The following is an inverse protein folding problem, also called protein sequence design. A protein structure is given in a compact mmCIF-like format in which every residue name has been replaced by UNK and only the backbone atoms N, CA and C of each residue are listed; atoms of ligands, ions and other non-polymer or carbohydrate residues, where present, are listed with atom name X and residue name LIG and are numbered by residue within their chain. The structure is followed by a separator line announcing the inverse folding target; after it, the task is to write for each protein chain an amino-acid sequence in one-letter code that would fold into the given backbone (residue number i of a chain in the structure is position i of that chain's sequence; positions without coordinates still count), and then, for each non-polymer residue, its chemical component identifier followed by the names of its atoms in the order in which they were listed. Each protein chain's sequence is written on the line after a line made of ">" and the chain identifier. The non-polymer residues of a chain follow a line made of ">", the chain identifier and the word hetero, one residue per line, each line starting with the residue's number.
data_IF_112904100629
#
_entry.id   IF_112904100629
#
_cell.length_a   1.000
_cell.length_b   1.000
_cell.length_c   1.000
_cell.angle_alpha   90.00
_cell.angle_beta   90.00
_cell.angle_gamma   90.00
#
_symmetry.space_group_name_H-M   'P 1'
#
loop_
_entity.id
_entity.type
_entity.pdbx_description
1 polymer ?
#
# COMPACT_ATOMS: atom_id res chain seq x y z
N UNK A 1 -30.52 -4.48 15.92
CA UNK A 1 -30.01 -4.04 14.72
C UNK A 1 -28.86 -4.40 15.37
N UNK A 2 -27.90 -5.27 14.66
CA UNK A 2 -26.81 -5.59 15.07
C UNK A 2 -25.93 -6.07 16.14
N UNK A 3 -26.15 -7.22 16.77
CA UNK A 3 -25.37 -7.65 18.46
C UNK A 3 -23.92 -8.16 17.73
N UNK A 4 -23.90 -8.45 16.71
CA UNK A 4 -22.36 -8.63 16.16
C UNK A 4 -21.50 -7.70 16.92
N UNK A 5 -21.46 -6.87 17.05
CA UNK A 5 -20.24 -6.04 17.66
C UNK A 5 -20.18 -5.84 19.48
N UNK A 6 -21.55 -6.29 19.89
CA UNK A 6 -21.57 -6.32 21.39
C UNK A 6 -20.59 -7.18 22.19
N UNK A 7 -19.79 -7.20 22.29
CA UNK A 7 -18.52 -7.79 23.07
C UNK A 7 -17.58 -6.89 23.88
N UNK A 8 -17.77 -7.44 25.44
CA UNK A 8 -16.90 -6.49 26.32
C UNK A 8 -15.32 -6.77 26.14
N UNK A 9 -14.81 -5.56 26.07
CA UNK A 9 -13.43 -5.68 25.63
C UNK A 9 -12.70 -6.07 26.81
N UNK A 10 -11.83 -7.68 26.92
CA UNK A 10 -11.00 -7.97 28.21
C UNK A 10 -10.11 -7.13 28.55
N UNK A 11 -9.73 -6.05 27.63
CA UNK A 11 -8.36 -4.74 27.88
C UNK A 11 -9.18 -3.61 28.77
N UNK A 12 -10.22 -3.70 29.39
CA UNK A 12 -10.42 -2.47 30.07
C UNK A 12 -9.30 -1.33 30.84
N UNK A 13 -8.40 -1.78 31.07
CA UNK A 13 -7.44 -0.79 31.61
C UNK A 13 -6.83 -0.28 31.01
N UNK A 14 -6.55 -0.84 29.68
CA UNK A 14 -6.27 0.28 28.45
C UNK A 14 -7.09 1.57 28.24
N UNK A 15 -8.57 1.37 28.21
CA UNK A 15 -8.91 2.63 27.83
C UNK A 15 -8.87 3.35 28.83
N UNK A 16 -8.17 3.55 29.75
CA UNK A 16 -8.30 5.14 30.06
C UNK A 16 -7.09 5.54 29.44
N UNK A 17 -6.32 5.67 29.42
CA UNK A 17 -4.41 5.82 28.36
C UNK A 17 -5.31 6.06 27.29
N UNK A 18 -6.07 5.26 26.72
CA UNK A 18 -6.53 5.57 25.18
C UNK A 18 -7.88 6.92 25.34
N UNK A 19 -8.63 6.89 26.05
CA UNK A 19 -9.38 8.32 26.44
C UNK A 19 -8.63 9.75 26.79
N UNK A 20 -7.50 9.20 27.95
CA UNK A 20 -6.89 10.44 27.73
C UNK A 20 -5.76 11.30 26.67
N UNK A 21 -5.44 9.86 26.09
CA UNK A 21 -4.57 10.41 24.54
C UNK A 21 -5.55 11.02 23.82
N UNK A 22 -6.92 10.75 23.12
CA UNK A 22 -7.88 11.26 22.73
C UNK A 22 -8.40 12.68 23.15
N UNK A 23 -8.71 12.76 24.87
CA UNK A 23 -9.04 13.93 25.18
C UNK A 23 -7.64 15.24 25.12
N UNK A 24 -6.60 14.80 25.18
CA UNK A 24 -5.21 15.90 25.01
C UNK A 24 -5.50 16.65 23.74
N UNK A 25 -6.62 16.53 23.05
CA UNK A 25 -7.20 17.31 21.68
C UNK A 25 -5.98 17.01 20.42
N UNK A 26 -5.11 16.24 20.50
CA UNK A 26 -4.04 16.03 19.42
C UNK A 26 -5.08 14.77 18.64
N UNK A 27 -4.66 15.28 17.10
CA UNK A 27 -5.80 14.56 16.37
C UNK A 27 -4.98 13.36 15.64
N UNK A 28 -5.39 12.80 16.30
CA UNK A 28 -4.37 11.00 16.33
C UNK A 28 -4.90 10.21 15.14
N UNK A 29 -4.32 9.76 14.31
CA UNK A 29 -4.76 8.58 13.49
C UNK A 29 -4.30 7.05 14.63
N UNK A 30 -5.28 6.33 13.85
CA UNK A 30 -5.49 4.85 14.75
C UNK A 30 -3.82 4.41 14.68
N UNK A 31 -2.66 4.34 13.47
CA UNK A 31 -1.25 3.74 13.63
C UNK A 31 -0.56 4.67 15.07
N UNK A 32 -0.86 6.00 14.89
CA UNK A 32 -0.34 7.28 15.86
C UNK A 32 -0.53 7.10 17.59
N UNK A 33 -1.80 6.64 17.29
CA UNK A 33 -2.65 6.19 19.04
C UNK A 33 -1.81 4.91 19.28
N UNK A 34 -1.63 3.73 18.52
CA UNK A 34 -1.34 2.46 18.63
C UNK A 34 0.04 2.65 19.15
N UNK A 35 0.92 3.61 18.33
CA UNK A 35 2.39 3.57 18.46
C UNK A 35 2.64 4.68 20.13
N UNK A 36 1.90 5.63 20.18
CA UNK A 36 1.44 6.16 21.79
C UNK A 36 1.55 5.63 22.69
N UNK A 37 0.62 4.33 22.83
CA UNK A 37 0.20 3.72 23.76
C UNK A 37 1.06 2.00 23.64
N UNK A 38 2.27 2.26 23.12
CA UNK A 38 2.90 0.95 22.89
C UNK A 38 2.60 -0.30 22.40
N UNK A 39 1.33 -0.21 21.30
CA UNK A 39 0.26 -1.01 20.69
C UNK A 39 0.85 -1.11 19.41
N UNK A 40 1.09 -2.16 18.86
CA UNK A 40 0.52 -2.27 17.16
C UNK A 40 -1.26 -2.42 16.71
N UNK A 41 -0.86 -2.16 15.37
CA UNK A 41 -2.39 -1.25 15.15
C UNK A 41 -3.50 -2.07 15.42
N UNK A 42 -3.26 -3.82 15.11
CA UNK A 42 -4.13 -4.86 15.48
C UNK A 42 -4.38 -5.02 17.17
N UNK A 43 -3.26 -4.89 17.78
CA UNK A 43 -3.54 -4.91 19.19
C UNK A 43 -4.88 -4.00 19.86
N UNK A 44 -4.38 -2.30 19.25
CA UNK A 44 -5.24 -1.56 19.36
C UNK A 44 -6.75 -1.72 19.44
N UNK A 45 -7.38 -2.38 17.98
CA UNK A 45 -8.42 -2.73 16.93
C UNK A 45 -8.56 -3.80 18.07
N UNK A 46 -7.92 -5.32 18.51
CA UNK A 46 -8.47 -6.25 19.19
C UNK A 46 -9.03 -6.15 20.58
N UNK A 47 -8.29 -4.78 21.08
CA UNK A 47 -8.30 -4.29 22.18
C UNK A 47 -9.79 -2.86 22.84
N UNK A 48 -10.63 -3.19 21.36
CA UNK A 48 -11.42 -2.28 20.90
C UNK A 48 -11.45 -1.07 21.48
N UNK A 49 -10.66 -0.67 21.45
CA UNK A 49 -9.92 0.92 21.30
C UNK A 49 -10.55 1.98 20.82
N UNK A 50 -12.13 2.68 21.23
CA UNK A 50 -12.10 3.63 20.02
C UNK A 50 -13.24 2.84 18.75
N UNK A 51 -13.14 2.06 18.82
CA UNK A 51 -13.94 1.12 18.06
C UNK A 51 -14.80 -0.01 18.77
N UNK A 52 -15.77 -0.92 18.05
CA UNK A 52 -15.74 -1.99 18.40
C UNK A 52 -15.55 -2.81 17.24
N UNK A 53 -15.07 -4.57 17.33
CA UNK A 53 -14.91 -5.32 16.71
C UNK A 53 -15.20 -6.59 16.47
N UNK A 54 -15.16 -7.75 15.78
CA UNK A 54 -15.38 -9.28 15.30
C UNK A 54 -14.49 -9.16 14.83
N UNK A 55 -14.20 -10.44 15.32
CA UNK A 55 -12.80 -11.55 14.79
C UNK A 55 -13.34 -12.02 13.59
N UNK A 56 -12.92 -12.23 12.58
CA UNK A 56 -12.74 -12.82 11.33
C UNK A 56 -11.94 -14.54 11.09
N UNK A 57 -12.80 -15.57 10.57
CA UNK A 57 -11.47 -17.04 10.31
C UNK A 57 -10.66 -16.73 9.43
N UNK A 58 -9.62 -17.14 9.85
CA UNK A 58 -8.32 -16.94 9.23
C UNK A 58 -8.74 -17.72 8.32
N UNK A 59 -9.54 -17.88 7.19
CA UNK A 59 -9.73 -18.06 5.50
C UNK A 59 -9.80 -16.97 5.23
N UNK A 60 -8.96 -16.29 5.09
CA UNK A 60 -9.06 -14.67 4.09
C UNK A 60 -9.27 -14.91 2.42
N UNK A 61 -8.33 -16.15 1.82
CA UNK A 61 -8.99 -16.35 0.28
C UNK A 61 -10.41 -16.16 0.05
N UNK A 62 -11.18 -16.76 0.77
CA UNK A 62 -12.21 -17.70 0.69
C UNK A 62 -12.90 -16.50 1.26
N UNK A 63 -12.93 -15.25 2.17
CA UNK A 63 -13.50 -13.88 2.04
C UNK A 63 -13.65 -13.05 0.92
N UNK A 64 -12.29 -13.02 0.52
CA UNK A 64 -11.80 -11.89 -0.65
C UNK A 64 -12.62 -12.37 -1.58
N UNK A 65 -12.77 -13.68 -1.72
CA UNK A 65 -13.83 -14.15 -3.21
C UNK A 65 -15.05 -13.66 -3.04
N UNK A 66 -15.68 -13.11 -1.59
CA UNK A 66 -17.04 -13.05 -2.03
C UNK A 66 -17.22 -11.46 -1.67
N UNK A 67 -16.11 -10.82 -1.43
CA UNK A 67 -16.26 -8.96 -1.35
C UNK A 67 -16.90 -8.56 -2.52
N UNK A 68 -16.77 -9.13 -4.11
CA UNK A 68 -17.37 -8.30 -5.21
C UNK A 68 -19.15 -8.20 -5.07
N UNK A 69 -19.32 -8.84 -3.71
CA UNK A 69 -20.88 -8.89 -3.58
C UNK A 69 -21.51 -7.60 -2.57
N UNK A 70 -20.51 -6.82 -2.37
CA UNK A 70 -20.87 -6.09 -1.60
C UNK A 70 -20.85 -4.15 -1.80
N UNK A 71 -20.97 -4.36 -3.26
CA UNK A 71 -20.90 -3.17 -4.27
C UNK A 71 -19.64 -1.95 -4.07
N UNK A 72 -19.99 -0.79 -4.10
CA UNK A 72 -18.97 0.33 -3.60
C UNK A 72 -18.54 0.11 -2.34
N UNK A 73 -17.21 0.35 -2.14
CA UNK A 73 -15.96 0.18 -1.20
C UNK A 73 -14.88 1.78 -1.37
N UNK A 74 -14.34 1.48 -0.36
CA UNK A 74 -13.01 2.10 -0.70
C UNK A 74 -11.86 1.25 -0.34
N UNK A 75 -10.74 0.79 -0.66
CA UNK A 75 -9.63 0.16 -0.52
C UNK A 75 -8.41 0.95 0.08
N UNK A 76 -8.19 0.85 0.79
CA UNK A 76 -6.79 1.23 2.08
C UNK A 76 -5.26 0.90 1.87
N UNK A 77 -4.30 1.06 1.47
CA UNK A 77 -3.04 0.01 1.64
C UNK A 77 -2.09 1.03 1.70
N UNK A 78 -1.34 0.94 2.50
CA UNK A 78 -0.17 1.61 3.07
C UNK A 78 0.94 0.95 3.56
N UNK A 79 1.99 1.90 3.62
CA UNK A 79 3.55 1.45 4.17
C UNK A 79 3.73 2.81 5.22
N UNK A 80 4.43 2.90 5.80
CA UNK A 80 5.38 4.21 6.76
C UNK A 80 4.97 5.06 6.15
N UNK A 81 5.57 5.20 4.33
CA UNK A 81 5.67 6.76 3.52
C UNK A 81 4.31 7.11 2.76
N UNK A 82 3.67 6.30 2.89
CA UNK A 82 2.10 6.34 1.84
C UNK A 82 0.75 5.93 2.15
N UNK A 83 0.36 6.31 1.71
CA UNK A 83 -1.14 5.90 1.74
C UNK A 83 -2.28 5.96 0.30
N UNK A 84 -2.61 5.02 0.17
CA UNK A 84 -3.22 4.60 -1.26
C UNK A 84 -5.00 4.21 -1.04
N UNK A 85 -5.73 5.13 -1.09
CA UNK A 85 -6.91 4.91 -0.79
C UNK A 85 -7.54 4.66 -2.57
N UNK A 86 -8.56 4.12 -2.78
CA UNK A 86 -9.24 3.68 -3.91
C UNK A 86 -10.48 3.45 -4.04
N UNK A 87 -11.46 4.28 -4.13
CA UNK A 87 -12.84 3.98 -4.19
C UNK A 87 -13.59 2.90 -5.50
N UNK A 88 -14.05 2.15 -5.51
CA UNK A 88 -14.66 1.45 -6.55
C UNK A 88 -15.11 0.07 -6.33
N UNK A 89 -15.85 -0.72 -7.06
CA UNK A 89 -16.08 -2.30 -7.25
C UNK A 89 -15.42 -3.08 -6.99
N UNK A 90 -15.02 -4.25 -5.84
CA UNK A 90 -14.31 -5.18 -5.59
C UNK A 90 -14.80 -6.27 -6.43
N UNK A 91 -14.06 -6.68 -7.54
CA UNK A 91 -14.25 -7.41 -8.84
C UNK A 91 -14.20 -8.36 -7.79
N UNK A 92 -14.46 -9.81 -9.11
CA UNK A 92 -14.07 -10.78 -8.69
C UNK A 92 -12.54 -11.45 -8.89
N UNK A 93 -11.82 -12.01 -7.39
CA UNK A 93 -10.54 -12.13 -7.19
C UNK A 93 -10.40 -13.61 -8.11
N UNK A 94 -9.30 -13.59 -8.63
CA UNK A 94 -8.42 -14.91 -9.24
C UNK A 94 -7.74 -15.42 -8.20
N UNK A 95 -7.59 -16.65 -7.08
CA UNK A 95 -6.97 -16.95 -6.18
C UNK A 95 -5.86 -17.94 -6.62
N UNK A 96 -4.62 -18.01 -6.87
CA UNK A 96 -3.63 -18.97 -6.79
C UNK A 96 -2.62 -19.08 -6.23
N UNK A 97 -3.53 -19.78 -4.48
CA UNK A 97 -2.81 -20.12 -3.42
C UNK A 97 -1.15 -19.92 -3.64
N UNK A 98 -0.33 -18.81 -3.11
CA UNK A 98 -0.48 -18.77 -1.97
C UNK A 98 -0.60 -16.60 -2.22
N UNK A 99 -0.79 -16.57 -3.69
CA UNK A 99 -1.08 -15.17 -4.33
C UNK A 99 -2.67 -14.75 -4.94
N UNK A 100 -3.57 -14.14 -4.83
CA UNK A 100 -4.38 -13.46 -5.11
C UNK A 100 -4.28 -12.31 -5.95
N UNK A 101 -4.82 -11.98 -7.23
CA UNK A 101 -5.30 -10.93 -8.06
C UNK A 101 -6.53 -10.74 -8.19
N UNK A 102 -6.49 -9.35 -8.25
CA UNK A 102 -8.08 -8.48 -8.20
C UNK A 102 -7.88 -7.85 -9.22
N UNK A 103 -8.58 -7.74 -10.40
CA UNK A 103 -7.93 -6.71 -11.40
C UNK A 103 -9.42 -6.22 -11.99
N UNK A 104 -10.12 -5.13 -12.06
CA UNK A 104 -11.01 -4.62 -12.10
C UNK A 104 -11.00 -3.79 -13.79
N UNK A 105 -12.10 -4.26 -14.56
CA UNK A 105 -12.38 -4.12 -15.92
C UNK A 105 -11.83 -2.26 -16.03
N UNK A 106 -12.99 -1.88 -15.36
CA UNK A 106 -12.25 -0.23 -15.22
C UNK A 106 -11.30 0.12 -14.43
N UNK A 107 -10.38 -0.86 -14.23
CA UNK A 107 -8.78 -0.55 -13.36
C UNK A 107 -9.21 0.21 -12.15
N UNK A 108 -10.36 0.14 -11.85
CA UNK A 108 -10.33 1.05 -10.45
C UNK A 108 -9.54 0.37 -9.31
N UNK A 109 -10.48 -1.10 -8.84
CA UNK A 109 -9.26 -1.66 -7.87
C UNK A 109 -8.32 -2.77 -8.95
N UNK A 110 -7.16 -2.55 -8.57
CA UNK A 110 -6.52 -3.36 -8.89
C UNK A 110 -5.64 -3.56 -7.59
N UNK A 111 -5.23 -5.23 -7.30
CA UNK A 111 -4.44 -5.60 -6.46
C UNK A 111 -3.71 -6.77 -6.46
N UNK A 112 -2.57 -6.66 -5.96
CA UNK A 112 -1.75 -8.00 -5.66
C UNK A 112 -2.03 -8.66 -4.10
N UNK A 113 -2.36 -9.55 -4.09
CA UNK A 113 -2.81 -9.96 -2.55
C UNK A 113 -1.84 -11.14 -2.25
N UNK A 114 -0.46 -11.02 -0.97
CA UNK A 114 0.27 -12.00 -0.94
C UNK A 114 -0.54 -13.03 0.76
N UNK A 115 -1.19 -13.71 0.50
CA UNK A 115 -2.30 -14.59 1.29
C UNK A 115 -1.24 -14.67 3.05
N UNK A 116 0.16 -15.14 2.02
CA UNK A 116 0.91 -15.60 3.46
C UNK A 116 1.22 -14.47 4.38
N UNK A 117 0.84 -13.06 4.00
CA UNK A 117 1.02 -12.46 4.99
C UNK A 117 0.11 -11.55 5.90
N UNK A 118 -1.18 -12.29 5.71
CA UNK A 118 -2.40 -12.08 6.12
C UNK A 118 -2.60 -12.79 7.62
N UNK A 119 -2.85 -12.38 8.86
CA UNK A 119 -2.65 -13.32 9.87
C UNK A 119 -3.94 -13.18 10.68
N UNK A 120 -4.15 -11.84 10.88
CA UNK A 120 -5.17 -11.55 11.34
C UNK A 120 -6.19 -10.79 11.36
N UNK A 121 -7.59 -10.98 10.86
CA UNK A 121 -8.58 -9.91 10.16
C UNK A 121 -9.67 -9.58 10.58
N UNK A 122 -10.05 -8.24 11.02
CA UNK A 122 -11.25 -8.06 11.72
C UNK A 122 -12.54 -7.29 11.13
N UNK A 123 -13.60 -7.54 10.97
CA UNK A 123 -14.64 -6.28 10.83
C UNK A 123 -14.49 -5.38 12.37
N UNK A 124 -14.51 -3.91 12.06
CA UNK A 124 -15.17 -2.86 12.67
C UNK A 124 -15.70 -1.98 12.59
N UNK A 125 -16.68 -1.67 13.51
CA UNK A 125 -17.38 -0.58 13.61
C UNK A 125 -17.00 0.48 14.24
N UNK A 126 -16.76 1.70 13.87
CA UNK A 126 -16.44 3.14 14.19
C UNK A 126 -17.16 4.18 14.74
N UNK A 127 -17.59 5.05 15.45
CA UNK A 127 -18.46 5.69 15.60
C UNK A 127 -17.70 6.78 15.04
N UNK A 128 -17.92 8.07 14.55
CA UNK A 128 -17.55 9.06 13.73
C UNK A 128 -18.89 10.12 13.97
N UNK A 129 -18.16 11.62 13.92
CA UNK A 129 -19.27 12.70 14.29
C UNK A 129 -20.48 12.32 13.02
N UNK A 130 -20.03 11.69 11.91
CA UNK A 130 -20.64 11.91 10.65
C UNK A 130 -21.36 10.49 10.61
N UNK A 131 -21.37 9.47 11.87
CA UNK A 131 -22.42 8.27 12.22
C UNK A 131 -21.40 7.19 11.68
N UNK A 132 -21.65 5.90 11.68
CA UNK A 132 -21.02 4.56 12.20
C UNK A 132 -20.20 4.40 10.87
N UNK A 133 -19.24 4.19 11.09
CA UNK A 133 -18.17 3.32 9.73
C UNK A 133 -17.80 2.16 10.16
N UNK A 134 -18.13 1.40 8.82
CA UNK A 134 -17.74 -0.12 8.77
C UNK A 134 -16.23 -0.28 7.81
N UNK A 135 -15.66 -1.23 8.36
CA UNK A 135 -14.46 -1.73 7.60
C UNK A 135 -14.38 -3.41 8.11
N UNK A 136 -13.83 -4.06 6.68
CA UNK A 136 -12.89 -5.06 6.88
C UNK A 136 -10.93 -4.71 7.50
N UNK A 137 -10.58 -5.24 8.44
CA UNK A 137 -9.26 -4.58 8.45
C UNK A 137 -8.33 -5.98 8.78
N UNK A 138 -7.37 -6.09 8.34
CA UNK A 138 -6.44 -6.82 7.57
C UNK A 138 -4.74 -6.59 7.81
N UNK A 139 -4.31 -7.53 9.28
CA UNK A 139 -3.07 -7.39 9.63
C UNK A 139 -2.03 -8.84 9.37
N UNK A 140 -0.41 -8.10 9.14
CA UNK A 140 0.31 -9.37 9.60
C UNK A 140 0.26 -9.99 10.71
N UNK A 141 1.72 -10.75 10.81
CA UNK A 141 2.00 -11.91 11.88
C UNK A 141 2.40 -10.57 12.73
N UNK A 142 2.76 -9.42 12.73
CA UNK A 142 3.23 -8.34 14.06
C UNK A 142 2.48 -7.32 13.90
N UNK A 143 1.18 -7.63 13.57
CA UNK A 143 -0.11 -6.17 13.81
C UNK A 143 0.04 -5.23 13.19
N UNK A 144 0.75 -5.46 12.17
CA UNK A 144 0.82 -4.59 11.49
C UNK A 144 -0.06 -4.50 10.00
N UNK A 145 -0.67 -3.32 9.98
CA UNK A 145 -1.56 -3.19 8.83
C UNK A 145 -1.45 -3.87 7.52
N UNK A 146 -2.10 -4.91 6.84
CA UNK A 146 -2.07 -5.44 5.36
C UNK A 146 -3.02 -4.45 4.44
N UNK A 147 -4.36 -4.69 4.75
CA UNK A 147 -5.12 -3.84 3.74
C UNK A 147 -6.14 -3.49 4.58
N UNK A 148 -7.35 -2.66 4.23
CA UNK A 148 -8.89 -1.88 5.08
C UNK A 148 -9.52 -1.82 3.66
N UNK A 149 -10.50 -2.41 4.32
CA UNK A 149 -11.69 -1.89 3.21
C UNK A 149 -12.72 -1.31 3.82
N UNK A 150 -13.07 -0.20 3.34
CA UNK A 150 -14.13 0.46 4.22
C UNK A 150 -15.56 0.71 3.19
N UNK A 151 -16.67 0.51 4.37
CA UNK A 151 -17.77 0.49 3.24
C UNK A 151 -17.79 1.79 2.97
N UNK A 152 -18.60 2.02 2.14
CA UNK A 152 -19.78 3.54 1.01
C UNK A 152 -20.92 3.87 1.85
N UNK A 153 -21.51 4.58 1.81
CA UNK A 153 -22.88 4.92 1.55
C UNK A 153 -23.88 3.93 0.77
N UNK A 154 -23.13 3.63 -0.57
CA UNK A 154 -24.08 2.81 -1.40
C UNK A 154 -23.45 1.43 -1.16
N UNK A 155 -23.04 0.61 -0.19
CA UNK A 155 -22.70 -0.54 0.09
C UNK A 155 -23.60 -1.63 -0.25
N UNK A 156 -23.67 -2.52 0.03
CA UNK A 156 -24.63 -3.63 0.10
C UNK A 156 -25.03 -4.35 1.32
N UNK A 157 -25.17 -3.29 2.30
CA UNK A 157 -24.77 -3.20 3.87
C UNK A 157 -25.40 -4.98 4.39
N UNK A 158 -26.91 -5.39 3.47
CA UNK A 158 -27.34 -6.88 4.33
C UNK A 158 -26.28 -8.14 3.83
N UNK A 159 -25.85 -7.88 2.66
CA UNK A 159 -24.57 -8.77 1.98
C UNK A 159 -23.47 -8.66 2.64
N UNK A 160 -23.13 -7.88 3.37
CA UNK A 160 -21.84 -7.47 4.25
C UNK A 160 -21.90 -7.77 6.15
N UNK A 161 -23.46 -7.84 6.39
CA UNK A 161 -23.51 -8.75 7.31
C UNK A 161 -23.75 -10.02 7.27
N UNK A 162 -24.15 -10.81 6.16
CA UNK A 162 -24.48 -12.04 5.48
C UNK A 162 -22.95 -12.37 5.68
N UNK A 163 -21.89 -11.95 4.80
CA UNK A 163 -20.54 -12.11 5.08
C UNK A 163 -19.92 -12.06 6.58
N UNK A 164 -20.06 -11.22 7.05
CA UNK A 164 -19.74 -11.16 9.03
C UNK A 164 -20.59 -12.92 9.50
N UNK A 165 -21.82 -12.97 9.47
CA UNK A 165 -21.97 -14.38 10.16
C UNK A 165 -21.24 -15.55 9.06
N UNK A 166 -21.08 -15.67 8.14
CA UNK A 166 -20.10 -16.71 7.61
C UNK A 166 -18.55 -16.55 8.02
N UNK A 167 -17.94 -15.55 8.17
CA UNK A 167 -17.04 -15.51 8.24
C UNK A 167 -16.14 -15.36 9.71
N UNK A 168 -17.63 -14.80 11.01
CA UNK A 168 -16.94 -14.61 12.06
C UNK A 168 -16.10 -15.63 12.67
N UNK A 169 -14.87 -15.34 13.78
CA UNK A 169 -14.20 -16.44 13.97
C UNK A 169 -15.15 -17.16 15.55
N UNK A 170 -15.58 -18.08 15.74
CA UNK A 170 -16.06 -18.90 17.36
C UNK A 170 -15.24 -17.82 18.47
N UNK A 171 -14.39 -18.35 18.10
CA UNK A 171 -13.63 -17.26 19.50
C UNK A 171 -13.40 -15.79 19.06
N UNK A 172 -14.18 -14.93 20.24
CA UNK A 172 -13.93 -13.96 19.99
C UNK A 172 -13.39 -13.18 21.15
N UNK A 173 -12.80 -13.69 22.55
CA UNK A 173 -12.34 -13.28 23.61
C UNK A 173 -11.12 -13.46 23.85
N UNK A 174 -10.10 -14.70 22.87
CA UNK A 174 -8.85 -14.85 23.53
C UNK A 174 -7.80 -14.24 23.31
N UNK A 175 -6.74 -13.83 24.35
CA UNK A 175 -5.93 -12.33 23.43
C UNK A 175 -5.15 -12.86 22.53
N UNK A 176 -4.99 -11.99 21.24
CA UNK A 176 -4.14 -12.27 20.14
C UNK A 176 -2.76 -12.04 20.74
N UNK A 177 -1.56 -12.76 20.35
CA UNK A 177 -0.45 -12.72 20.42
C UNK A 177 0.14 -12.62 19.16
N UNK A 178 1.42 -10.91 19.05
CA UNK A 178 1.70 -10.99 17.84
C UNK A 178 3.48 -11.12 18.14
N UNK A 179 4.38 -11.37 17.05
CA UNK A 179 5.16 -11.70 16.57
C UNK A 179 6.05 -10.32 16.81
N UNK A 180 7.44 -9.93 17.17
CA UNK A 180 8.31 -8.55 17.27
C UNK A 180 9.03 -8.76 15.57
N UNK A 181 8.55 -6.98 15.25
CA UNK A 181 8.69 -7.36 14.05
C UNK A 181 10.75 -7.83 14.08
N UNK A 182 11.07 -7.91 12.85
CA UNK A 182 12.51 -8.27 12.41
C UNK A 182 13.43 -7.29 11.85
N UNK A 183 14.63 -6.95 12.30
CA UNK A 183 15.24 -5.71 11.56
C UNK A 183 15.44 -6.16 10.00
N UNK A 184 15.50 -5.44 9.55
CA UNK A 184 15.82 -5.52 7.63
C UNK A 184 17.16 -6.13 7.85
N UNK A 185 17.49 -7.08 6.93
CA UNK A 185 18.64 -7.96 6.65
C UNK A 185 19.40 -6.83 5.88
N UNK A 186 20.83 -6.74 6.53
CA UNK A 186 21.85 -5.47 6.43
C UNK A 186 22.44 -6.54 4.85
N UNK A 187 22.62 -5.15 4.21
CA UNK A 187 23.18 -5.14 2.65
C UNK A 187 24.74 -6.01 2.67
N UNK A 188 24.89 -7.00 1.43
CA UNK A 188 26.24 -7.44 1.24
C UNK A 188 26.98 -5.29 1.28
N UNK A 189 28.72 -5.74 1.71
CA UNK A 189 29.05 -4.42 1.12
C UNK A 189 29.16 -4.72 -0.27
N UNK A 190 28.93 -3.41 -0.98
CA UNK A 190 28.87 -3.44 -2.30
C UNK A 190 30.35 -4.16 -3.25
N UNK A 191 31.52 -4.31 -3.04
CA UNK A 191 32.54 -4.76 -2.99
C UNK A 191 32.69 -6.23 -3.01
N UNK A 192 31.26 -7.38 -2.68
CA UNK A 192 31.46 -8.20 -2.71
C UNK A 192 30.23 -8.84 -3.44
N UNK A 193 29.64 -7.98 -3.97
CA UNK A 193 28.45 -7.85 -5.53
C UNK A 193 29.28 -7.84 -6.88
N UNK A 194 28.54 -9.38 -7.76
CA UNK A 194 29.41 -9.40 -8.88
C UNK A 194 28.61 -8.35 -9.69
N UNK A 195 29.14 -7.15 -9.79
CA UNK A 195 28.47 -6.25 -10.82
C UNK A 195 28.48 -6.63 -11.63
N UNK A 196 28.57 -7.18 -12.72
CA UNK A 196 28.88 -7.74 -14.24
C UNK A 196 28.12 -8.94 -13.97
N UNK A 197 27.73 -9.69 -13.56
CA UNK A 197 26.67 -10.38 -13.58
C UNK A 197 25.52 -10.06 -13.05
N UNK A 198 25.64 -9.24 -12.07
CA UNK A 198 24.12 -8.40 -11.77
C UNK A 198 23.43 -7.85 -13.11
N UNK A 199 24.54 -6.75 -13.68
CA UNK A 199 24.13 -6.15 -14.99
C UNK A 199 23.84 -6.55 -16.27
N UNK A 200 24.81 -8.24 -16.57
CA UNK A 200 24.42 -9.17 -17.18
C UNK A 200 22.83 -9.23 -16.88
N UNK A 201 22.37 -10.08 -15.76
CA UNK A 201 20.91 -10.30 -15.64
C UNK A 201 20.35 -9.43 -15.95
N UNK A 202 20.25 -7.93 -15.22
CA UNK A 202 19.51 -7.23 -15.42
C UNK A 202 19.12 -6.90 -16.94
N UNK A 203 20.04 -7.00 -17.76
CA UNK A 203 20.27 -6.14 -19.55
C UNK A 203 19.29 -7.58 -19.87
N UNK A 204 19.35 -8.80 -19.29
CA UNK A 204 18.30 -9.81 -19.99
C UNK A 204 16.87 -10.18 -19.22
N UNK A 205 16.50 -9.04 -18.32
CA UNK A 205 14.47 -8.87 -18.03
C UNK A 205 14.03 -8.71 -19.58
N UNK A 206 13.11 -9.61 -19.24
CA UNK A 206 12.17 -9.36 -20.19
C UNK A 206 10.77 -9.60 -20.03
N UNK A 207 10.64 -9.53 -18.38
CA UNK A 207 9.35 -9.45 -17.72
C UNK A 207 10.18 -8.87 -16.50
N UNK A 208 8.68 -7.45 -15.72
CA UNK A 208 9.13 -6.81 -14.97
C UNK A 208 8.88 -7.65 -13.45
N UNK A 209 8.43 -8.58 -13.71
CA UNK A 209 8.30 -10.07 -12.78
C UNK A 209 9.01 -10.50 -12.27
N UNK A 210 10.54 -10.75 -12.91
CA UNK A 210 11.43 -11.12 -13.32
C UNK A 210 12.62 -10.46 -11.78
N UNK A 211 12.27 -9.62 -11.55
CA UNK A 211 13.50 -8.56 -10.91
C UNK A 211 13.26 -8.92 -9.38
N UNK A 212 12.00 -9.45 -8.83
CA UNK A 212 12.06 -9.96 -7.98
C UNK A 212 13.38 -11.19 -7.67
N UNK A 213 12.97 -12.38 -8.66
CA UNK A 213 14.40 -13.25 -8.69
C UNK A 213 15.65 -12.96 -9.10
N UNK A 214 15.89 -11.78 -9.73
CA UNK A 214 17.33 -11.19 -9.59
C UNK A 214 17.91 -10.67 -8.78
N UNK A 215 17.22 -9.90 -7.96
CA UNK A 215 17.05 -9.34 -6.17
C UNK A 215 18.03 -10.49 -5.65
N UNK A 216 17.04 -11.73 -5.51
CA UNK A 216 16.95 -12.80 -4.73
C UNK A 216 18.60 -13.32 -5.31
N UNK A 217 18.70 -13.80 -6.21
CA UNK A 217 20.10 -14.06 -7.08
C UNK A 217 21.37 -13.82 -6.71
N UNK A 218 21.02 -12.59 -6.72
CA UNK A 218 22.18 -11.85 -6.88
C UNK A 218 22.52 -11.32 -5.43
N UNK A 219 21.36 -11.65 -4.06
CA UNK A 219 21.78 -11.26 -2.54
C UNK A 219 21.70 -9.63 -2.31
N UNK A 220 21.31 -9.28 -3.20
CA UNK A 220 20.91 -7.55 -3.11
C UNK A 220 19.79 -6.53 -2.87
N UNK A 221 19.57 -5.77 -1.87
CA UNK A 221 18.79 -4.87 -2.36
C UNK A 221 18.12 -4.35 -3.17
N UNK A 222 16.45 -3.57 -3.26
CA UNK A 222 16.60 -2.93 -4.75
C UNK A 222 17.55 -1.78 -4.86
N UNK A 223 17.57 -0.95 -3.92
CA UNK A 223 18.91 0.39 -3.94
C UNK A 223 20.06 -0.29 -3.96
N UNK A 224 20.11 -1.48 -3.51
CA UNK A 224 21.67 -1.72 -4.04
C UNK A 224 21.70 -2.49 -5.10
N UNK A 225 20.82 -2.65 -5.69
CA UNK A 225 20.84 -3.01 -7.46
C UNK A 225 20.96 -1.87 -7.94
N UNK A 226 20.40 -0.87 -7.35
CA UNK A 226 20.24 0.85 -8.56
C UNK A 226 21.48 1.03 -8.43
N UNK A 227 22.63 1.44 -7.00
CA UNK A 227 23.61 2.21 -7.41
C UNK A 227 24.90 1.34 -7.69
N UNK A 228 24.65 -0.02 -7.97
CA UNK A 228 25.83 -0.51 -8.52
C UNK A 228 25.29 -1.08 -10.06
N UNK A 229 24.09 -1.00 -10.27
CA UNK A 229 24.02 -1.38 -12.13
C UNK A 229 23.99 0.23 -12.68
N UNK A 230 23.88 1.21 -11.89
CA UNK A 230 24.12 2.62 -12.62
C UNK A 230 23.16 2.89 -13.48
N UNK A 231 23.96 3.93 -14.64
CA UNK A 231 23.39 4.33 -15.38
C UNK A 231 24.18 3.71 -16.64
N UNK A 232 22.96 3.36 -17.81
CA UNK A 232 21.59 3.85 -18.01
C UNK A 232 20.38 2.89 -16.92
N UNK A 233 20.69 2.17 -15.97
CA UNK A 233 19.95 1.20 -15.91
C UNK A 233 18.75 2.48 -14.41
N UNK A 234 19.75 2.59 -13.54
CA UNK A 234 19.02 3.13 -12.46
C UNK A 234 20.14 4.68 -12.41
N UNK A 235 19.45 5.44 -11.81
CA UNK A 235 19.65 6.95 -11.66
C UNK A 235 19.08 7.40 -10.48
N UNK A 236 19.53 8.43 -9.93
CA UNK A 236 19.25 8.72 -8.18
C UNK A 236 18.54 9.90 -8.76
N UNK A 237 17.07 10.27 -8.30
CA UNK A 237 16.17 11.67 -9.00
C UNK A 237 16.19 12.39 -7.50
N UNK A 238 16.51 13.57 -7.45
CA UNK A 238 16.25 14.53 -6.30
C UNK A 238 14.79 14.46 -6.15
N UNK A 239 14.97 14.78 -4.57
CA UNK A 239 13.67 14.87 -4.12
C UNK A 239 12.49 15.63 -4.71
N UNK A 240 13.14 16.89 -4.77
CA UNK A 240 12.53 18.05 -5.22
C UNK A 240 11.72 17.77 -6.66
N UNK A 241 12.18 16.44 -7.45
CA UNK A 241 11.12 16.56 -9.03
C UNK A 241 9.63 16.21 -9.13
N UNK A 242 10.05 15.42 -7.68
CA UNK A 242 8.85 14.70 -7.69
C UNK A 242 7.43 15.16 -7.55
N UNK A 243 7.26 16.41 -6.81
CA UNK A 243 5.73 16.77 -7.30
C UNK A 243 5.54 18.09 -8.54
N UNK A 244 7.01 18.54 -9.19
CA UNK A 244 6.62 18.37 -10.16
C UNK A 244 6.53 17.80 -11.47
N UNK A 245 6.57 16.67 -11.46
CA UNK A 245 6.41 15.11 -12.10
C UNK A 245 4.73 14.85 -11.89
N UNK A 246 4.34 14.72 -10.97
CA UNK A 246 2.74 14.80 -10.58
C UNK A 246 2.04 15.79 -11.02
N UNK A 247 2.80 17.32 -10.59
CA UNK A 247 1.35 17.94 -11.30
C UNK A 247 2.07 18.50 -12.88
N UNK A 248 2.78 18.19 -13.27
CA UNK A 248 2.92 17.80 -15.41
C UNK A 248 2.00 16.67 -15.19
N UNK A 249 1.59 15.64 -14.88
CA UNK A 249 1.39 14.52 -15.16
C UNK A 249 -0.66 14.59 -15.19
N UNK A 250 -0.58 15.38 -13.78
CA UNK A 250 -1.90 15.91 -13.58
C UNK A 250 -2.46 17.07 -14.86
N UNK A 251 -1.28 18.09 -15.13
CA UNK A 251 -2.07 19.11 -15.80
C UNK A 251 -1.88 18.53 -17.13
N UNK A 252 -1.40 17.15 -18.14
CA UNK A 252 -1.37 17.27 -19.32
C UNK A 252 -2.66 16.25 -19.21
N UNK A 253 -3.33 15.75 -17.65
CA UNK A 253 -3.48 14.11 -17.80
C UNK A 253 -2.96 13.01 -18.15
N UNK A 254 -1.88 13.26 -18.15
CA UNK A 254 -1.24 11.43 -18.52
C UNK A 254 -1.34 10.92 -17.18
N UNK A 255 -2.09 9.54 -17.98
CA UNK A 255 -2.38 8.36 -17.43
C UNK A 255 -0.84 7.65 -17.02
N UNK A 256 -0.72 7.55 -15.69
CA UNK A 256 0.12 6.66 -14.85
C UNK A 256 -0.42 5.40 -14.26
N UNK A 257 0.55 4.62 -13.67
CA UNK A 257 0.14 3.68 -12.67
C UNK A 257 0.88 4.27 -11.01
N UNK A 258 0.46 3.93 -10.38
CA UNK A 258 0.84 4.49 -8.73
C UNK A 258 0.52 2.99 -7.99
N UNK A 259 1.58 2.59 -7.29
CA UNK A 259 2.14 1.31 -6.65
C UNK A 259 2.17 1.43 -5.44
N UNK A 260 1.30 1.25 -4.61
CA UNK A 260 1.62 1.31 -2.67
C UNK A 260 1.85 -0.06 -2.39
N UNK A 261 2.76 -0.98 -1.88
CA UNK A 261 2.62 -1.79 -1.22
C UNK A 261 2.37 -1.89 0.56
N UNK A 262 2.08 -2.96 1.31
CA UNK A 262 1.99 -3.32 2.33
C UNK A 262 2.82 -5.03 2.24
N UNK A 263 3.09 -5.34 2.97
CA UNK A 263 3.97 -6.58 4.03
C UNK A 263 2.78 -7.90 2.75
N UNK A 264 1.67 -7.73 2.52
CA UNK A 264 0.57 -8.63 2.54
C UNK A 264 -0.40 -7.82 1.30
N UNK A 265 0.08 -6.72 0.74
CA UNK A 265 -1.12 -6.33 -0.51
C UNK A 265 -0.20 -5.37 -1.07
N UNK A 266 -0.39 -4.87 -2.62
CA UNK A 266 0.36 -3.92 -3.49
C UNK A 266 -1.29 -3.59 -4.24
N UNK A 267 -1.20 -2.33 -3.64
CA UNK A 267 -2.66 -1.49 -4.41
C UNK A 267 -2.14 -0.82 -5.87
N UNK A 268 -2.86 -1.07 -6.89
CA UNK A 268 -2.45 -0.09 -7.64
C UNK A 268 -3.71 0.68 -8.66
N UNK A 269 -3.50 1.90 -9.03
CA UNK A 269 -4.12 3.08 -9.32
C UNK A 269 -3.38 3.27 -10.84
N UNK A 270 -4.34 2.97 -11.56
CA UNK A 270 -4.13 3.02 -12.96
C UNK A 270 -5.12 4.04 -13.58
N UNK A 271 -4.68 5.51 -14.27
CA UNK A 271 -5.40 6.55 -15.21
C UNK A 271 -4.79 7.17 -14.77
N UNK A 272 -5.57 8.83 -14.77
CA UNK A 272 -4.37 10.32 -15.11
C UNK A 272 -4.90 10.64 -13.68
N UNK A 273 -4.18 11.60 -12.90
CA UNK A 273 -4.70 12.02 -12.07
C UNK A 273 -4.86 14.24 -11.91
N UNK A 274 -5.70 14.47 -11.03
CA UNK A 274 -6.07 15.84 -11.17
C UNK A 274 -5.60 16.69 -10.67
N UNK A 275 -5.82 16.27 -9.03
CA UNK A 275 -5.59 17.29 -7.99
C UNK A 275 -4.40 16.95 -7.15
N UNK A 276 -3.17 17.34 -7.53
CA UNK A 276 -2.07 17.61 -6.90
C UNK A 276 -1.63 18.47 -5.93
N UNK A 277 -1.67 18.36 -4.23
CA UNK A 277 -1.42 19.56 -3.11
C UNK A 277 -0.66 18.94 -2.14
N UNK A 278 0.59 19.93 -1.66
CA UNK A 278 1.49 20.00 -0.77
C UNK A 278 -0.01 20.69 0.47
N UNK A 279 0.22 19.66 1.62
CA UNK A 279 -0.34 20.05 3.00
C UNK A 279 0.77 19.78 4.01
N UNK A 280 1.10 20.84 4.84
CA UNK A 280 2.29 20.35 5.56
C UNK A 280 3.55 19.59 4.61
N UNK A 281 3.84 18.34 5.17
CA UNK A 281 5.17 18.03 4.73
C UNK A 281 4.02 16.54 3.79
N UNK A 282 3.18 16.62 3.43
CA UNK A 282 2.31 15.71 3.11
C UNK A 282 2.13 16.10 1.24
N UNK A 283 2.60 15.48 0.14
CA UNK A 283 2.11 15.87 -1.33
C UNK A 283 1.07 14.60 -1.37
N UNK A 284 -0.03 15.20 -1.92
CA UNK A 284 -1.31 14.52 -1.91
C UNK A 284 -1.74 14.23 -3.30
N UNK A 285 -2.09 13.32 -3.71
CA UNK A 285 -3.45 13.42 -4.98
C UNK A 285 -4.83 13.56 -4.50
N UNK A 286 -5.83 14.40 -4.39
CA UNK A 286 -7.12 14.40 -4.23
C UNK A 286 -8.33 13.80 -4.88
N UNK A 287 -8.08 13.21 -5.83
CA UNK A 287 -8.96 13.18 -6.26
C UNK A 287 -10.40 12.24 -6.41
N UNK A 288 -11.68 12.28 -6.54
CA UNK A 288 -12.90 12.21 -5.77
C UNK A 288 -13.04 10.46 -5.34
N UNK A 289 -11.86 9.46 -6.71
CA UNK A 289 -11.84 7.71 -6.15
C UNK A 289 -10.82 7.42 -5.97
N UNK A 290 -9.53 8.79 -6.52
CA UNK A 290 -8.03 8.25 -6.05
C UNK A 290 -7.95 8.97 -4.89
N UNK A 291 -7.17 8.58 -3.81
CA UNK A 291 -6.53 9.59 -2.94
C UNK A 291 -4.86 8.86 -2.97
N UNK A 292 -4.13 9.53 -2.87
CA UNK A 292 -2.44 9.47 -2.55
C UNK A 292 -1.98 10.32 -1.35
N UNK A 293 -1.54 9.71 -0.81
CA UNK A 293 -0.43 10.68 0.71
C UNK A 293 0.84 10.06 1.00
N UNK A 294 1.79 11.05 0.26
CA UNK A 294 3.13 10.66 0.65
C UNK A 294 3.68 12.00 1.65
N UNK A 295 4.36 11.23 2.56
CA UNK A 295 4.47 11.77 4.04
C UNK A 295 6.18 12.28 2.80
N UNK A 296 6.33 13.26 2.66
CA UNK A 296 7.85 13.70 1.93
C UNK A 296 9.01 13.45 2.84
N UNK A 297 8.55 13.44 4.40
CA UNK A 297 9.80 13.58 5.47
C UNK A 297 10.31 12.16 5.26
N UNK A 298 9.49 10.97 5.38
CA UNK A 298 9.75 9.83 5.53
C UNK A 298 10.61 9.35 4.12
N UNK A 299 10.84 9.67 2.91
CA UNK A 299 11.57 9.59 1.46
C UNK A 299 13.03 10.09 1.53
N UNK A 300 13.17 9.36 2.01
CA UNK A 300 15.17 9.48 2.05
C UNK A 300 15.74 9.41 0.37
N UNK A 301 15.25 8.41 -0.91
CA UNK A 301 15.41 8.82 -1.94
C UNK A 301 15.10 8.43 -2.98
N UNK A 302 14.54 8.73 -4.39
CA UNK A 302 14.02 8.14 -5.18
C UNK A 302 15.15 7.74 -6.57
N UNK A 303 14.15 6.89 -7.48
CA UNK A 303 14.94 6.67 -8.74
C UNK A 303 14.59 6.48 -9.57
N UNK A 304 15.00 7.05 -10.81
CA UNK A 304 14.55 6.38 -11.96
C UNK A 304 15.12 5.40 -12.45
N UNK A 305 14.57 4.32 -13.21
CA UNK A 305 14.81 3.20 -12.98
C UNK A 305 13.68 2.34 -14.27
N UNK A 306 15.38 1.55 -15.32
CA UNK A 306 15.22 1.01 -16.59
C UNK A 306 15.25 0.10 -16.75
N UNK A 307 14.10 -1.26 -16.69
CA UNK A 307 14.16 -2.48 -16.60
C UNK A 307 13.39 -2.92 -18.32
N UNK A 308 14.45 -3.63 -18.97
CA UNK A 308 14.05 -4.43 -20.13
C UNK A 308 12.58 -5.32 -19.94
N UNK A 309 12.32 -5.30 -20.68
CA UNK A 309 11.19 -6.28 -20.87
C UNK A 309 10.95 -6.51 -22.97
N UNK A 310 9.90 -7.99 -23.12
CA UNK A 310 9.63 -8.03 -24.27
C UNK A 310 8.86 -7.04 -24.92
N UNK A 311 8.23 -5.92 -24.06
CA UNK A 311 7.70 -5.09 -25.01
C UNK A 311 8.46 -3.59 -25.16
N UNK A 312 9.57 -3.43 -24.62
CA UNK A 312 10.74 -2.71 -24.73
C UNK A 312 10.92 -2.07 -23.23
N UNK A 313 11.79 -1.11 -23.31
CA UNK A 313 11.97 -1.04 -22.14
C UNK A 313 11.23 -0.33 -21.17
N UNK A 314 10.80 -0.44 -19.95
CA UNK A 314 9.68 0.15 -19.17
C UNK A 314 10.84 1.05 -17.75
N UNK A 315 10.32 2.63 -17.94
CA UNK A 315 10.75 3.68 -17.10
C UNK A 315 9.68 3.65 -15.76
N UNK A 316 10.62 3.70 -14.21
CA UNK A 316 9.63 3.84 -13.34
C UNK A 316 10.73 5.01 -12.50
N UNK A 317 9.39 5.91 -11.79
CA UNK A 317 10.39 6.78 -10.58
C UNK A 317 9.64 5.94 -8.86
N UNK A 318 11.10 5.36 -8.83
CA UNK A 318 10.39 4.67 -7.57
C UNK A 318 11.02 5.56 -6.10
N UNK A 319 9.89 5.79 -5.21
CA UNK A 319 10.77 5.86 -3.88
C UNK A 319 10.73 5.15 -2.86
N UNK A 320 12.05 5.70 -1.68
CA UNK A 320 12.49 4.98 -0.45
C UNK A 320 12.37 5.46 0.21
N UNK A 321 11.87 4.85 1.78
CA UNK A 321 12.52 5.11 2.96
C UNK A 321 13.87 5.00 3.22
N UNK A 322 14.23 5.75 4.36
CA UNK A 322 15.46 6.08 5.12
C UNK A 322 16.22 3.94 5.42
N UNK A 323 15.13 3.13 5.52
CA UNK A 323 15.08 1.75 6.04
C UNK A 323 15.76 0.96 4.92
N UNK A 324 15.29 1.42 3.49
CA UNK A 324 15.47 1.02 2.42
C UNK A 324 13.54 0.16 2.02
N UNK A 325 12.76 0.59 2.37
CA UNK A 325 11.97 0.14 2.07
C UNK A 325 10.64 1.15 0.85
N UNK A 326 10.71 0.44 -0.35
CA UNK A 326 9.28 1.33 -1.37
C UNK A 326 8.79 1.38 -0.74
N UNK A 327 8.44 2.95 -1.00
CA UNK A 327 7.55 3.96 -0.28
C UNK A 327 6.44 4.11 -1.81
N UNK A 328 6.83 4.34 -2.58
CA UNK A 328 5.89 4.18 -3.63
C UNK A 328 6.49 3.98 -5.21
N UNK A 329 5.18 3.43 -6.49
CA UNK A 329 6.20 3.68 -7.27
C UNK A 329 5.42 4.07 -8.35
N UNK A 330 6.16 4.72 -9.44
CA UNK A 330 5.20 5.54 -10.86
C UNK A 330 5.63 5.26 -12.08
N UNK A 331 4.49 4.37 -12.66
CA UNK A 331 5.27 4.00 -14.09
C UNK A 331 4.18 4.64 -15.26
N UNK A 332 4.22 4.56 -16.40
CA UNK A 332 2.84 4.61 -17.26
C UNK A 332 2.07 3.59 -17.60
N UNK A 333 0.87 4.22 -17.80
CA UNK A 333 -0.25 3.04 -18.20
C UNK A 333 -0.01 2.57 -19.03
N UNK A 334 0.50 1.13 -19.77
CA UNK A 334 0.53 0.54 -20.41
C UNK A 334 -0.59 -0.84 -20.70
N UNK A 335 -0.84 -1.08 -21.95
CA UNK A 335 -1.79 -2.57 -22.34
C UNK A 335 -0.50 -3.59 -22.07
N UNK A 336 -0.42 -4.96 -21.91
CA UNK A 336 0.27 -5.80 -22.10
C UNK A 336 0.17 -6.37 -23.90
N UNK A 337 1.46 -6.33 -23.84
CA UNK A 337 2.35 -6.42 -25.50
C UNK A 337 2.40 -5.38 -26.02
N UNK A 338 2.45 -3.91 -25.32
CA UNK A 338 2.70 -2.59 -25.91
C UNK A 338 3.88 -2.36 -25.40
N UNK A 339 4.82 -1.24 -25.87
CA UNK A 339 5.88 -0.22 -25.31
C UNK A 339 4.97 0.24 -24.67
N UNK A 340 5.76 1.14 -23.44
CA UNK A 340 5.23 2.43 -22.54
C UNK A 340 4.91 4.00 -23.55
N UNK A 341 4.23 4.29 -22.75
CA UNK A 341 3.77 5.43 -23.15
C UNK A 341 5.25 6.46 -23.60
N UNK A 342 5.30 6.66 -24.40
CA UNK A 342 6.69 7.36 -25.04
C UNK A 342 6.40 9.32 -24.00
N UNK A 343 5.03 9.50 -23.94
CA UNK A 343 4.90 11.14 -23.14
C UNK A 343 5.20 10.65 -21.53
N UNK A 344 5.07 9.54 -21.06
CA UNK A 344 5.38 8.67 -19.73
C UNK A 344 7.11 8.89 -19.80
N UNK A 345 7.77 8.04 -20.60
CA UNK A 345 9.08 7.74 -20.80
C UNK A 345 9.59 9.62 -20.49
N UNK A 346 9.38 10.63 -22.01
CA UNK A 346 10.06 11.69 -21.64
C UNK A 346 9.91 12.65 -20.34
N UNK A 347 7.80 12.37 -19.95
CA UNK A 347 8.10 13.27 -18.24
C UNK A 347 9.05 12.46 -17.31
N UNK A 348 9.24 11.17 -17.16
CA UNK A 348 10.00 10.41 -16.14
C UNK A 348 11.12 10.69 -17.02
N UNK A 349 12.52 10.71 -17.80
CA UNK A 349 13.26 11.11 -17.89
C UNK A 349 13.42 12.29 -17.97
N UNK A 350 13.12 13.75 -17.54
CA UNK A 350 12.93 14.93 -17.48
C UNK A 350 13.51 14.99 -16.00
N UNK A 351 13.48 14.25 -15.13
CA UNK A 351 13.63 14.36 -14.18
C UNK A 351 14.82 14.13 -13.45
N UNK A 352 15.54 13.61 -14.51
CA UNK A 352 17.54 14.08 -14.25
C UNK A 352 18.01 15.43 -15.13
N UNK A 353 17.25 15.74 -15.49
CA UNK A 353 17.45 17.03 -15.87
C UNK A 353 17.59 17.84 -14.86
N UNK A 354 18.86 18.94 -15.25
CA UNK A 354 19.33 20.08 -13.52
C UNK A 354 18.14 20.86 -13.86
N UNK A 355 17.59 21.60 -13.01
CA UNK A 355 16.41 22.55 -12.95
C UNK A 355 17.00 23.90 -14.22
N UNK A 356 16.19 24.41 -15.04
CA UNK A 356 16.79 25.41 -15.75
C UNK A 356 16.64 26.66 -14.37
N UNK A 357 17.72 27.12 -13.98
CA UNK A 357 17.14 28.21 -13.37
C UNK A 357 16.36 29.14 -13.96
N UNK A 358 15.18 29.74 -13.24
CA UNK A 358 14.56 30.66 -13.68
C UNK A 358 15.92 31.41 -13.96
N UNK A 359 15.78 32.58 -14.95
CA UNK A 359 16.60 33.97 -15.37
C UNK A 359 15.08 35.17 -14.85
#
# INVERSE_FOLDING_TARGET
>A
MNTLFDYTSPFAELQHAYTSLVDSGRRLRRRELAAELNLTEAELTDAQLGCKRLRLKDNFPQLVEQLHRLGPILTLTRNEAAVHERKGHYPHAHIQRPVGLVIGNDRKIDLRLLFNHWHQGFAVAEALASGMRYSLQFFDKYGVAVQKIFLQPDTHFEGYFQLLEQFRAEDQTTPLAFEPQQPAVAELADSRVDVRALTRSWSSLSNEHQFFGLLKEHGVSRQQAFRLVGAPWAEPVALGRIKPLLEQAARDALPLMCFVGSRGNIQIHSGPIHRVKMVGNWLNVLDPEFNLHLDMERIASAWLVRKPSRDGTLTSLELYTDNGNTAAQFLGVRQPGKPESNAWRQLAESTLKPERACA
#
